data_IF_502025228436
#
_entry.id   IF_502025228436
#
_cell.length_a   1.000
_cell.length_b   1.000
_cell.length_c   1.000
_cell.angle_alpha   90.00
_cell.angle_beta   90.00
_cell.angle_gamma   90.00
#
_symmetry.space_group_name_H-M   'P 1'
#
loop_
_entity.id
_entity.type
_entity.pdbx_description
1 polymer ?
#
# COMPACT_ATOMS: atom_id res chain seq x y z
N UNK A 1 24.64 9.10 11.41
CA UNK A 1 25.15 8.09 10.09
C UNK A 1 24.29 6.95 11.18
N UNK A 2 22.59 7.12 10.69
CA UNK A 2 22.20 5.25 11.39
C UNK A 2 22.36 4.58 9.76
N UNK A 3 22.89 3.15 9.84
CA UNK A 3 22.89 2.36 8.37
C UNK A 3 21.63 1.44 9.38
N UNK A 4 20.48 1.74 8.57
CA UNK A 4 19.83 1.51 8.52
C UNK A 4 19.62 -0.53 7.97
N UNK A 5 19.78 -1.42 8.89
CA UNK A 5 19.77 -2.55 9.24
C UNK A 5 18.48 -2.71 8.01
N UNK A 6 19.12 -3.37 6.61
CA UNK A 6 17.99 -3.14 5.77
C UNK A 6 17.46 -4.73 5.62
N UNK A 7 16.12 -4.36 6.43
CA UNK A 7 15.60 -6.08 6.76
C UNK A 7 15.50 -7.02 5.49
N UNK A 8 15.93 -7.65 5.62
CA UNK A 8 15.55 -9.33 4.62
C UNK A 8 14.29 -9.42 4.39
N UNK A 9 14.15 -10.07 3.30
CA UNK A 9 12.65 -10.51 3.13
C UNK A 9 12.13 -11.50 3.91
N UNK A 10 12.86 -12.48 4.65
CA UNK A 10 12.35 -12.95 5.63
C UNK A 10 12.21 -12.49 6.88
N UNK A 11 13.11 -11.49 7.45
CA UNK A 11 12.83 -11.28 8.43
C UNK A 11 11.79 -10.19 8.63
N UNK A 12 11.40 -9.33 7.73
CA UNK A 12 10.15 -8.63 7.32
C UNK A 12 8.69 -9.47 7.22
N UNK A 13 8.62 -10.94 6.81
CA UNK A 13 7.69 -11.50 6.84
C UNK A 13 7.77 -12.53 8.48
N UNK A 14 8.36 -12.29 9.06
CA UNK A 14 8.53 -12.89 10.31
C UNK A 14 7.84 -11.54 11.26
N UNK A 15 8.18 -10.59 11.06
CA UNK A 15 7.18 -9.20 11.52
C UNK A 15 5.87 -9.23 10.99
N UNK A 16 5.81 -9.64 10.02
CA UNK A 16 4.58 -9.52 9.48
C UNK A 16 3.51 -10.03 10.48
N UNK A 17 4.19 -11.82 10.87
CA UNK A 17 3.36 -12.13 11.65
C UNK A 17 2.70 -12.19 13.10
N UNK A 18 3.94 -10.76 13.75
CA UNK A 18 3.29 -10.50 14.83
C UNK A 18 2.15 -9.38 14.86
N UNK A 19 1.97 -9.18 13.19
CA UNK A 19 0.57 -8.57 13.51
C UNK A 19 -0.78 -9.49 12.68
N UNK A 20 -0.50 -11.06 13.11
CA UNK A 20 -1.44 -11.74 12.28
C UNK A 20 -1.38 -12.20 10.77
N UNK A 21 -0.35 -11.27 10.41
CA UNK A 21 -0.61 -11.49 8.47
C UNK A 21 0.38 -12.59 8.64
N UNK A 22 -0.10 -14.08 7.52
CA UNK A 22 0.58 -14.88 7.43
C UNK A 22 0.38 -15.19 6.24
N UNK A 23 1.05 -15.92 5.26
CA UNK A 23 0.49 -17.32 4.26
C UNK A 23 0.56 -16.17 2.92
N UNK A 24 -0.81 -16.21 2.34
CA UNK A 24 -1.28 -15.59 1.33
C UNK A 24 -1.74 -14.38 1.35
N UNK A 25 -2.04 -14.00 2.60
CA UNK A 25 -1.97 -12.56 3.36
C UNK A 25 -0.63 -11.57 2.73
N UNK A 26 0.64 -11.99 2.86
CA UNK A 26 1.50 -11.31 2.60
C UNK A 26 1.24 -10.67 1.25
N UNK A 27 0.98 -11.22 0.62
CA UNK A 27 0.72 -10.67 -0.91
C UNK A 27 -0.55 -9.64 -0.45
N UNK A 28 -1.20 -9.23 0.45
CA UNK A 28 -2.55 -8.14 0.38
C UNK A 28 -1.73 -7.16 1.06
N UNK A 29 -0.47 -6.74 2.25
CA UNK A 29 0.52 -5.56 2.42
C UNK A 29 0.46 -4.68 1.22
N UNK A 30 0.10 -4.61 0.09
CA UNK A 30 0.41 -3.83 -0.94
C UNK A 30 -0.66 -2.87 -0.75
N UNK A 31 -1.99 -3.17 0.13
CA UNK A 31 -3.17 -2.72 0.17
C UNK A 31 -2.81 -1.39 1.48
N UNK A 32 -2.02 -1.73 2.31
CA UNK A 32 -1.58 -0.50 3.30
C UNK A 32 -1.71 0.31 3.02
N UNK A 33 -0.83 1.08 2.18
CA UNK A 33 -0.92 2.33 1.87
C UNK A 33 -2.25 3.20 1.09
N UNK A 34 -2.79 2.35 0.38
CA UNK A 34 -4.03 2.91 0.11
C UNK A 34 -5.46 2.67 1.22
N UNK A 35 -5.34 2.04 2.30
CA UNK A 35 -5.90 2.04 3.53
C UNK A 35 -5.44 3.73 4.20
N UNK A 36 -4.25 3.84 4.20
CA UNK A 36 -3.30 5.09 4.97
C UNK A 36 -3.74 6.10 4.08
N UNK A 37 -4.15 6.42 2.62
CA UNK A 37 -4.92 7.14 1.98
C UNK A 37 -6.01 7.86 2.49
N UNK A 38 -7.43 6.49 2.79
CA UNK A 38 -8.45 6.79 3.54
C UNK A 38 -8.83 6.96 4.30
N UNK A 39 -7.74 6.82 5.46
CA UNK A 39 -8.04 7.03 6.97
C UNK A 39 -7.17 8.57 6.90
N UNK A 40 -6.33 9.15 5.68
CA UNK A 40 -5.23 10.38 5.72
C UNK A 40 -5.80 11.45 6.72
N UNK A 41 -7.21 12.08 6.24
CA UNK A 41 -7.96 13.34 6.53
C UNK A 41 -8.32 12.55 8.00
N UNK A 42 -8.71 11.78 8.51
CA UNK A 42 -9.10 11.07 9.71
C UNK A 42 -10.59 10.46 9.22
N UNK A 43 -11.43 10.30 8.24
CA UNK A 43 -12.53 9.69 8.05
C UNK A 43 -12.94 8.78 6.73
N UNK A 44 -12.52 7.33 6.44
CA UNK A 44 -13.35 6.71 5.67
C UNK A 44 -14.46 7.30 5.13
N UNK A 45 -13.91 7.45 3.76
CA UNK A 45 -15.36 8.39 3.27
C UNK A 45 -16.06 6.89 2.09
N UNK A 46 -17.06 6.99 1.82
CA UNK A 46 -17.50 5.42 1.35
C UNK A 46 -17.58 5.75 -0.43
N UNK A 47 -16.79 6.71 -1.05
CA UNK A 47 -16.39 6.79 -2.33
C UNK A 47 -14.89 6.25 -2.63
N UNK A 48 -14.21 7.16 -1.15
CA UNK A 48 -12.71 6.54 -1.27
C UNK A 48 -12.74 4.46 -0.97
N UNK A 49 -14.19 4.13 -0.33
CA UNK A 49 -13.94 2.46 -0.01
C UNK A 49 -14.52 1.93 -1.35
N UNK A 50 -15.26 2.72 -2.38
CA UNK A 50 -15.47 1.98 -3.71
C UNK A 50 -14.59 1.66 -4.48
N UNK A 51 -13.72 3.05 -4.48
CA UNK A 51 -12.61 2.84 -5.42
C UNK A 51 -11.15 1.61 -4.71
N UNK A 52 -11.39 2.07 -3.30
CA UNK A 52 -10.73 0.89 -3.31
C UNK A 52 -10.93 -0.82 -3.24
N UNK A 53 -11.87 -1.15 -3.16
CA UNK A 53 -13.00 -2.30 -3.38
C UNK A 53 -12.20 -2.19 -5.05
N UNK A 54 -12.76 -2.04 -6.35
CA UNK A 54 -12.14 -1.59 -7.54
C UNK A 54 -10.93 -2.27 -7.74
N UNK A 55 -9.99 -1.27 -6.72
CA UNK A 55 -8.73 -2.06 -6.95
C UNK A 55 -7.97 -2.80 -6.27
N UNK A 56 -8.86 -3.52 -5.44
CA UNK A 56 -8.68 -4.84 -4.65
C UNK A 56 -8.87 -5.96 -5.54
N UNK A 57 -10.37 -5.90 -6.47
CA UNK A 57 -10.13 -6.98 -7.14
C UNK A 57 -8.98 -7.29 -8.56
N UNK A 58 -8.90 -5.60 -9.05
CA UNK A 58 -8.01 -5.95 -10.18
C UNK A 58 -6.44 -6.40 -9.23
N UNK A 59 -5.96 -5.99 -7.93
CA UNK A 59 -5.26 -5.86 -7.95
C UNK A 59 -4.83 -7.94 -7.35
N UNK A 60 -6.01 -8.86 -6.71
CA UNK A 60 -6.10 -10.03 -6.72
C UNK A 60 -6.08 -10.45 -7.97
N UNK A 61 -6.75 -10.72 -9.21
CA UNK A 61 -6.87 -10.60 -10.64
C UNK A 61 -5.41 -10.90 -10.96
N UNK A 62 -4.53 -9.94 -10.64
CA UNK A 62 -3.56 -9.69 -11.30
C UNK A 62 -2.41 -10.48 -10.51
N UNK A 63 -2.16 -10.83 -8.78
CA UNK A 63 -1.94 -11.56 -8.16
C UNK A 63 -2.17 -13.26 -8.60
N UNK A 64 -3.33 -13.65 -8.86
CA UNK A 64 -3.63 -15.03 -9.07
C UNK A 64 -2.87 -15.30 -10.92
N UNK A 65 -3.15 -14.12 -11.49
CA UNK A 65 -2.66 -15.04 -13.02
C UNK A 65 -1.54 -14.49 -13.14
N UNK A 66 -0.55 -13.82 -11.73
CA UNK A 66 1.38 -13.93 -12.32
C UNK A 66 1.14 -15.01 -11.27
N UNK A 67 0.96 -15.78 -10.19
CA UNK A 67 1.05 -16.83 -9.80
C UNK A 67 0.47 -18.46 -11.18
N UNK A 68 -0.40 -18.28 -12.16
CA UNK A 68 -0.75 -19.40 -13.08
C UNK A 68 -2.07 -20.03 -12.30
N UNK A 69 -2.59 -19.75 -11.03
CA UNK A 69 -3.36 -20.27 -10.42
C UNK A 69 -4.41 -19.30 -9.08
N UNK A 70 -5.10 -19.81 -8.98
CA UNK A 70 -5.92 -19.31 -7.61
C UNK A 70 -5.22 -19.29 -6.20
N UNK A 71 -4.63 -18.57 -5.75
CA UNK A 71 -4.01 -17.97 -5.02
C UNK A 71 -4.55 -17.15 -3.59
N UNK A 72 -5.44 -16.55 -4.07
CA UNK A 72 -6.09 -15.16 -3.31
C UNK A 72 -7.89 -15.20 -4.03
N UNK A 73 -8.66 -15.76 -3.14
CA UNK A 73 -9.67 -15.08 -3.09
C UNK A 73 -10.67 -13.91 -3.02
N UNK A 74 -11.31 -13.14 -3.91
CA UNK A 74 -11.77 -11.84 -3.34
C UNK A 74 -12.45 -11.47 -1.96
N UNK A 75 -12.51 -12.90 -1.49
CA UNK A 75 -13.78 -12.91 -0.09
C UNK A 75 -12.64 -13.21 1.26
N UNK A 76 -11.35 -13.40 0.96
CA UNK A 76 -10.23 -13.76 1.65
C UNK A 76 -9.64 -12.53 1.87
N UNK A 77 -9.54 -11.76 0.95
CA UNK A 77 -8.91 -10.86 0.92
C UNK A 77 -10.01 -9.47 1.16
N UNK A 78 -10.82 -9.21 0.93
CA UNK A 78 -12.10 -8.56 1.60
C UNK A 78 -11.87 -8.43 3.01
N UNK A 79 -12.25 -9.81 3.52
CA UNK A 79 -11.79 -10.08 5.03
C UNK A 79 -11.07 -9.84 5.78
N UNK A 80 -9.49 -10.08 5.08
CA UNK A 80 -8.09 -9.18 5.52
C UNK A 80 -8.58 -7.89 5.49
N UNK A 81 -9.07 -6.91 4.49
CA UNK A 81 -8.65 -5.39 4.47
C UNK A 81 -9.96 -4.97 5.30
N UNK A 82 -11.36 -5.64 5.50
CA UNK A 82 -12.34 -4.90 6.70
C UNK A 82 -11.67 -4.77 8.14
N UNK A 83 -11.41 -5.54 8.24
CA UNK A 83 -10.40 -4.73 9.77
C UNK A 83 -9.74 -4.00 9.97
N UNK A 84 -9.29 -3.27 8.54
CA UNK A 84 -8.79 -1.74 8.46
C UNK A 84 -9.39 -0.51 8.38
N UNK A 85 -10.91 -1.32 7.25
CA UNK A 85 -11.66 -0.02 7.36
C UNK A 85 -12.98 -0.47 7.99
N UNK A 86 -12.97 -1.01 9.40
CA UNK A 86 -14.17 -0.93 10.14
C UNK A 86 -14.04 0.24 11.38
N UNK A 87 -12.48 -0.28 11.49
CA UNK A 87 -11.92 0.69 12.55
C UNK A 87 -10.58 1.65 12.11
N UNK A 88 -10.41 2.78 12.56
CA UNK A 88 -9.25 3.16 11.78
C UNK A 88 -7.99 2.37 12.43
N UNK A 89 -7.25 2.00 12.37
CA UNK A 89 -6.27 1.55 12.73
C UNK A 89 -4.90 2.98 13.23
N UNK A 90 -4.22 2.41 14.24
CA UNK A 90 -3.23 3.60 14.44
C UNK A 90 -2.41 3.25 13.46
N UNK A 91 -1.70 4.60 13.89
CA UNK A 91 -1.07 5.25 12.87
C UNK A 91 0.30 4.85 12.72
N UNK A 92 0.78 4.56 13.84
CA UNK A 92 2.19 4.01 13.56
C UNK A 92 1.75 2.12 13.17
N UNK A 93 1.07 1.74 13.32
CA UNK A 93 0.60 0.43 12.84
C UNK A 93 0.20 0.56 11.03
N UNK A 94 0.15 1.70 10.75
CA UNK A 94 0.25 1.31 9.14
C UNK A 94 1.20 1.59 8.71
N UNK A 95 2.25 3.10 9.28
CA UNK A 95 3.55 3.13 8.98
C UNK A 95 4.77 1.66 9.24
N UNK A 96 4.33 0.93 10.60
CA UNK A 96 5.00 0.09 10.25
C UNK A 96 4.47 -1.18 8.97
N UNK A 97 3.94 -1.25 8.80
CA UNK A 97 3.38 -2.29 7.95
C UNK A 97 3.57 -1.80 6.71
N UNK A 98 3.69 -0.47 6.10
CA UNK A 98 3.82 0.75 4.79
C UNK A 98 5.61 0.05 4.78
N UNK A 99 6.18 0.41 6.35
CA UNK A 99 7.48 -0.05 6.11
C UNK A 99 8.27 -1.66 5.47
N UNK A 100 7.11 -2.11 5.62
CA UNK A 100 7.66 -3.91 5.38
C UNK A 100 7.70 -4.37 3.87
N UNK A 101 6.51 -2.85 3.12
CA UNK A 101 6.28 -3.42 1.53
C UNK A 101 7.64 -3.64 1.07
N UNK A 102 8.47 -2.46 0.86
CA UNK A 102 9.97 -2.59 0.43
C UNK A 102 10.95 -3.57 0.22
N UNK A 103 11.22 -4.03 1.36
CA UNK A 103 11.95 -5.96 1.96
C UNK A 103 11.06 -6.90 1.14
N UNK A 104 9.67 -6.94 1.17
CA UNK A 104 8.51 -8.10 0.81
C UNK A 104 8.36 -7.97 -1.06
N UNK A 105 8.20 -6.87 -1.42
CA UNK A 105 7.99 -6.81 -2.79
C UNK A 105 8.66 -6.30 -3.89
N UNK A 106 9.30 -5.34 -3.48
CA UNK A 106 9.99 -4.27 -4.30
C UNK A 106 11.61 -4.94 -4.16
N UNK A 107 11.77 -5.63 -3.27
CA UNK A 107 13.31 -6.41 -3.00
C UNK A 107 13.70 -7.20 -4.15
N UNK A 108 13.04 -7.75 -4.70
CA UNK A 108 13.18 -8.83 -6.11
C UNK A 108 14.18 -8.15 -7.40
N UNK A 109 14.99 -9.41 -8.02
CA UNK A 109 15.24 -9.14 -9.06
C UNK A 109 14.42 -8.15 -10.71
N UNK A 110 13.24 -8.04 -10.64
CA UNK A 110 12.58 -7.80 -11.52
C UNK A 110 12.10 -6.34 -11.27
N UNK A 111 13.22 -5.45 -11.98
CA UNK A 111 12.83 -4.14 -11.62
C UNK A 111 12.04 -3.52 -12.09
N UNK A 112 11.52 -4.08 -13.57
CA UNK A 112 9.93 -3.50 -14.19
C UNK A 112 8.66 -3.84 -13.68
N UNK A 113 8.91 -5.61 -12.92
CA UNK A 113 7.96 -5.86 -11.85
C UNK A 113 7.47 -4.72 -10.97
N UNK A 114 8.42 -4.02 -10.28
CA UNK A 114 8.89 -3.87 -9.39
C UNK A 114 8.03 -2.05 -9.42
N UNK A 115 8.88 -1.56 -10.15
CA UNK A 115 8.56 -0.23 -11.25
C UNK A 115 6.78 -0.34 -11.08
N UNK A 116 6.52 -1.44 -11.69
CA UNK A 116 4.72 -1.60 -12.55
C UNK A 116 4.17 -1.72 -10.99
N UNK A 117 4.28 -2.55 -10.46
CA UNK A 117 3.73 -2.79 -8.51
C UNK A 117 3.80 -1.00 -8.35
N UNK A 118 5.03 -0.40 -7.80
CA UNK A 118 4.84 0.90 -7.61
C UNK A 118 3.92 1.93 -8.02
N UNK A 119 4.03 1.86 -9.09
CA UNK A 119 3.35 2.72 -10.07
C UNK A 119 1.32 2.60 -9.36
N UNK A 120 1.39 1.23 -9.75
CA UNK A 120 -0.17 0.73 -9.47
C UNK A 120 -0.46 1.29 -7.85
N UNK A 121 0.59 1.25 -7.03
CA UNK A 121 0.07 1.57 -5.82
C UNK A 121 -0.05 2.69 -5.32
N UNK A 122 0.72 3.74 -6.57
CA UNK A 122 0.82 5.09 -6.15
C UNK A 122 -0.91 5.82 -6.74
N UNK A 123 -0.60 5.22 -8.01
CA UNK A 123 -2.23 5.70 -8.83
C UNK A 123 -3.33 5.39 -7.78
N UNK A 124 -3.39 4.33 -7.43
CA UNK A 124 -4.85 3.65 -6.77
C UNK A 124 -4.52 4.85 -5.46
N UNK A 125 -3.43 5.11 -4.62
CA UNK A 125 -3.60 6.08 -3.88
C UNK A 125 -4.20 7.37 -4.15
N UNK A 126 -3.34 7.78 -5.73
CA UNK A 126 -4.46 9.14 -6.35
C UNK A 126 -5.63 9.10 -6.59
N UNK A 127 -6.06 8.60 -7.02
CA UNK A 127 -7.53 7.83 -7.36
C UNK A 127 -8.58 7.74 -6.09
N UNK A 128 -7.94 7.19 -5.18
CA UNK A 128 -8.79 7.25 -3.48
C UNK A 128 -8.78 8.95 -3.16
N UNK A 129 -7.73 9.83 -3.15
CA UNK A 129 -7.89 10.81 -2.24
C UNK A 129 -8.43 11.70 -3.60
N UNK A 130 -8.06 11.70 -4.65
CA UNK A 130 -9.29 12.44 -6.00
C UNK A 130 -10.69 12.25 -5.60
N UNK A 131 -10.99 11.19 -5.05
CA UNK A 131 -12.50 11.00 -4.82
C UNK A 131 -13.04 11.47 -3.72
N UNK A 132 -12.28 12.18 -2.48
CA UNK A 132 -12.60 12.78 -1.34
C UNK A 132 -13.43 14.46 -1.36
N UNK A 133 -13.64 14.59 -2.78
CA UNK A 133 -13.96 16.21 -3.17
C UNK A 133 -15.28 16.34 -3.49
N UNK A 134 -16.32 16.18 -2.84
CA UNK A 134 -18.05 15.86 -2.78
C UNK A 134 -19.25 17.27 -2.89
N UNK A 135 -18.41 18.88 -2.50
CA UNK A 135 -19.31 19.73 -2.91
C UNK A 135 -19.07 20.96 -3.64
N UNK A 136 -19.45 21.15 -4.48
CA UNK A 136 -18.69 22.51 -5.39
C UNK A 136 -19.43 23.92 -4.54
N UNK A 137 -19.03 25.50 -5.22
CA UNK A 137 -17.57 25.09 -6.29
C UNK A 137 -16.29 25.18 -5.04
N UNK A 138 -15.06 24.70 -6.13
CA UNK A 138 -13.67 24.53 -5.37
C UNK A 138 -13.11 25.73 -5.29
N UNK A 139 -12.21 25.76 -4.83
CA UNK A 139 -11.30 26.62 -5.32
C UNK A 139 -10.35 25.56 -6.00
N UNK A 140 -9.70 26.09 -7.13
CA UNK A 140 -9.45 24.78 -8.42
C UNK A 140 -7.60 24.48 -7.94
N UNK A 141 -7.52 24.64 -6.78
CA UNK A 141 -5.98 24.26 -5.93
C UNK A 141 -5.98 23.35 -4.94
N UNK A 142 -7.41 23.03 -4.29
CA UNK A 142 -7.51 22.10 -3.14
C UNK A 142 -7.99 20.79 -3.73
N UNK A 143 -7.93 20.00 -4.70
CA UNK A 143 -8.53 18.74 -4.82
C UNK A 143 -8.03 17.84 -3.61
N UNK A 144 -6.90 17.91 -2.86
CA UNK A 144 -6.17 17.34 -1.95
C UNK A 144 -6.34 17.92 -0.89
N UNK A 145 -6.60 17.60 0.66
CA UNK A 145 -5.92 18.45 1.14
C UNK A 145 -5.13 18.44 2.19
N UNK A 146 -3.71 19.00 3.19
CA UNK A 146 -3.08 18.85 3.53
C UNK A 146 -2.74 17.38 4.02
N UNK A 147 -3.16 16.93 4.41
CA UNK A 147 -3.24 15.55 5.46
C UNK A 147 -3.27 14.79 4.00
N UNK A 148 -3.79 14.19 3.03
CA UNK A 148 -3.83 13.78 1.96
C UNK A 148 -2.35 13.44 1.20
N UNK A 149 -1.67 14.96 0.98
CA UNK A 149 -0.55 15.08 0.07
C UNK A 149 0.70 14.63 1.27
N UNK A 150 0.58 15.12 2.59
CA UNK A 150 1.20 14.72 3.39
C UNK A 150 1.68 12.47 3.08
N UNK A 151 0.24 12.40 3.79
CA UNK A 151 0.85 10.53 3.51
C UNK A 151 0.54 10.30 2.11
N UNK A 152 0.45 10.81 0.90
CA UNK A 152 0.70 10.56 -0.06
C UNK A 152 2.72 10.38 -0.42
N UNK A 153 3.20 11.74 0.13
CA UNK A 153 4.75 11.61 0.13
C UNK A 153 5.32 10.51 1.34
N UNK A 154 4.62 10.65 2.06
CA UNK A 154 5.23 9.54 2.74
C UNK A 154 5.65 7.93 2.11
N UNK A 155 3.70 7.42 1.73
CA UNK A 155 3.86 6.80 0.93
C UNK A 155 5.13 6.74 -0.26
N UNK A 156 5.21 7.45 -1.15
CA UNK A 156 5.57 7.72 -2.02
C UNK A 156 7.39 6.97 -1.74
N UNK A 157 7.81 8.19 -0.57
CA UNK A 157 9.40 8.15 0.02
C UNK A 157 9.26 6.27 0.04
N UNK A 158 8.53 6.20 1.08
CA UNK A 158 8.58 4.59 1.38
C UNK A 158 8.88 3.88 0.72
N UNK A 159 8.34 4.00 -0.63
CA UNK A 159 8.06 2.46 -1.93
C UNK A 159 9.19 2.87 -2.50
N UNK A 160 9.40 4.57 -2.62
CA UNK A 160 11.45 4.35 -3.38
C UNK A 160 12.29 4.36 -2.92
N UNK A 161 12.51 4.71 -1.52
CA UNK A 161 13.22 4.31 -0.72
C UNK A 161 14.27 2.39 -0.97
N UNK A 162 13.27 1.87 -1.94
CA UNK A 162 13.36 0.51 -2.33
C UNK A 162 14.80 0.69 -3.48
N UNK A 163 14.81 1.34 -4.20
CA UNK A 163 15.67 1.91 -4.92
C UNK A 163 16.88 1.72 -5.00
N UNK A 164 17.45 2.88 -4.06
CA UNK A 164 18.42 3.50 -3.63
C UNK A 164 19.74 2.30 -3.04
N UNK A 165 19.16 1.30 -2.25
CA UNK A 165 19.49 0.25 -1.59
C UNK A 165 20.18 -0.81 -2.59
N UNK A 166 19.65 -0.63 -4.07
CA UNK A 166 20.17 -1.87 -5.10
C UNK A 166 21.36 -1.33 -5.88
N UNK A 167 21.79 0.35 -6.13
CA UNK A 167 22.09 0.21 -6.90
C UNK A 167 23.62 0.92 -6.01
N UNK A 168 23.51 0.17 -4.92
CA UNK A 168 25.17 0.01 -4.41
C UNK A 168 25.45 -1.12 -4.42
N UNK A 169 24.83 -1.74 -4.53
CA UNK A 169 25.44 -3.45 -4.87
C UNK A 169 25.65 -3.94 -6.38
N UNK A 170 26.08 -2.70 -7.12
CA UNK A 170 25.91 -3.19 -9.03
C UNK A 170 27.45 -2.37 -9.28
N UNK A 171 28.47 -1.76 -8.35
CA UNK A 171 29.15 -1.21 -9.27
C UNK A 171 30.38 -1.54 -8.34
#
# INVERSE_FOLDING_TARGET
MLDQIQLTRQEAIDRLRDFGIQGEQVYLIDLIPLVEMIWADGSAQQSEVAIFETYLEQHIARINTLAGYSILTIEAAQTFIQRFLTERPSEKLLQTLRSLIPPIRLANSDHTANQALRKSLLQGCLDIAASSVTEYPYESIERFCSFEKQCWFEIFETLKAADRSQTAHSN
#
